data_IF_612480281627
#
_entry.id   IF_612480281627
#
_cell.length_a   1.000
_cell.length_b   1.000
_cell.length_c   1.000
_cell.angle_alpha   90.00
_cell.angle_beta   90.00
_cell.angle_gamma   90.00
#
_symmetry.space_group_name_H-M   'P 1'
#
loop_
_entity.id
_entity.type
_entity.pdbx_description
1 polymer ?
#
# COMPACT_ATOMS: atom_id res chain seq x y z
N UNK A 1 10.88 19.08 13.41
CA UNK A 1 10.99 18.32 12.36
C UNK A 1 10.17 17.88 11.59
N UNK A 2 9.60 18.72 10.51
CA UNK A 2 7.92 18.20 9.60
C UNK A 2 8.05 17.01 10.43
N UNK A 3 6.41 16.75 10.23
CA UNK A 3 5.62 15.58 11.04
C UNK A 3 5.78 14.70 9.29
N UNK A 4 6.09 13.12 9.90
CA UNK A 4 5.75 12.24 8.30
C UNK A 4 4.46 12.67 8.04
N UNK A 5 4.41 12.37 6.47
CA UNK A 5 3.07 11.90 5.90
C UNK A 5 2.45 10.63 5.96
N UNK A 6 1.28 10.21 5.75
CA UNK A 6 0.68 8.80 6.07
C UNK A 6 1.52 7.38 5.11
N UNK A 7 1.95 8.23 4.05
CA UNK A 7 2.82 7.47 2.86
C UNK A 7 4.25 6.97 3.32
N UNK A 8 4.67 8.36 3.99
CA UNK A 8 6.31 8.32 4.60
C UNK A 8 6.24 6.91 5.63
N UNK A 9 5.33 7.25 6.92
CA UNK A 9 4.78 6.59 7.70
C UNK A 9 4.42 4.75 7.48
N UNK A 10 3.66 4.72 6.42
CA UNK A 10 3.36 3.29 6.05
C UNK A 10 5.06 2.53 5.03
N UNK A 11 5.81 3.32 4.42
CA UNK A 11 6.66 3.02 3.71
C UNK A 11 7.55 3.02 5.01
N UNK A 12 7.93 3.65 6.31
CA UNK A 12 8.55 3.49 7.30
C UNK A 12 8.74 2.12 7.71
N UNK A 13 7.49 1.89 7.99
CA UNK A 13 6.65 0.65 8.43
C UNK A 13 6.74 -0.80 7.65
N UNK A 14 6.54 -0.53 6.46
CA UNK A 14 7.16 -1.76 5.29
C UNK A 14 8.76 -2.12 5.49
N UNK A 15 9.48 -0.87 5.68
CA UNK A 15 11.19 -1.12 5.73
C UNK A 15 11.43 -1.81 6.95
N UNK A 16 10.97 -1.51 7.91
CA UNK A 16 10.88 -1.94 9.50
C UNK A 16 10.24 -3.75 9.36
N UNK A 17 9.37 -3.90 8.31
CA UNK A 17 8.97 -4.83 8.60
C UNK A 17 10.31 -6.51 7.37
N UNK A 18 11.47 -5.66 6.62
CA UNK A 18 11.85 -5.93 6.02
C UNK A 18 11.43 -5.98 4.47
N UNK A 19 10.83 -5.38 3.92
CA UNK A 19 10.11 -5.29 2.86
C UNK A 19 10.24 -4.04 2.39
N UNK A 20 11.00 -4.58 0.72
CA UNK A 20 11.37 -3.39 -0.14
C UNK A 20 10.37 -2.89 -0.46
N UNK A 21 10.53 -1.16 -0.51
CA UNK A 21 9.07 -0.68 -1.26
C UNK A 21 9.67 0.55 -1.87
N UNK A 22 8.70 1.35 -2.50
CA UNK A 22 9.57 2.58 -3.13
C UNK A 22 8.11 3.36 -3.40
N UNK A 23 7.77 4.57 -2.79
CA UNK A 23 6.65 5.40 -3.53
C UNK A 23 6.69 5.92 -4.78
N UNK A 24 5.38 5.66 -5.74
CA UNK A 24 5.53 5.43 -6.82
C UNK A 24 4.45 6.55 -7.00
N UNK A 25 4.05 7.16 -8.78
CA UNK A 25 2.61 7.69 -9.18
C UNK A 25 3.17 9.19 -9.33
N UNK A 26 2.34 10.76 -9.50
CA UNK A 26 2.20 11.86 -9.37
C UNK A 26 1.48 12.43 -8.33
N UNK A 27 1.12 13.71 -8.39
CA UNK A 27 0.33 14.44 -7.42
C UNK A 27 -0.84 14.16 -7.23
N UNK A 28 -1.40 13.55 -8.17
CA UNK A 28 -3.21 12.97 -8.55
C UNK A 28 -3.20 11.43 -7.91
N UNK A 29 -2.09 11.16 -7.87
CA UNK A 29 -2.58 9.42 -7.81
C UNK A 29 -1.29 8.24 -7.39
N UNK A 30 -0.53 8.76 -6.21
CA UNK A 30 0.25 8.10 -5.51
C UNK A 30 0.43 6.55 -4.77
N UNK A 31 1.07 5.85 -4.69
CA UNK A 31 0.83 4.54 -4.11
C UNK A 31 2.15 3.80 -3.92
N UNK A 32 2.27 3.25 -2.71
CA UNK A 32 3.72 2.32 -2.81
C UNK A 32 3.22 0.89 -3.41
N UNK A 33 4.56 0.99 -4.15
CA UNK A 33 4.94 -0.74 -5.00
C UNK A 33 5.96 -1.06 -4.01
N UNK A 34 4.75 -2.53 -3.78
CA UNK A 34 6.14 -3.82 -3.49
C UNK A 34 6.16 -4.77 -4.38
N UNK A 35 7.40 -4.93 -4.92
CA UNK A 35 7.76 -5.99 -5.76
C UNK A 35 7.71 -7.73 -5.56
N UNK A 36 6.81 -8.04 -5.88
CA UNK A 36 6.20 -9.73 -5.57
C UNK A 36 6.90 -10.50 -6.67
N UNK A 37 7.76 -11.61 -6.01
CA UNK A 37 8.56 -12.41 -7.68
C UNK A 37 9.39 -11.61 -8.84
N UNK A 38 9.23 -12.07 -9.72
CA UNK A 38 9.73 -11.62 -11.14
C UNK A 38 8.86 -10.52 -11.59
N UNK A 39 8.00 -10.49 -11.46
CA UNK A 39 6.75 -9.38 -12.60
C UNK A 39 5.42 -9.17 -11.46
N UNK A 40 5.69 -9.23 -10.30
CA UNK A 40 4.20 -9.05 -9.42
C UNK A 40 4.66 -8.03 -8.62
N UNK A 41 3.85 -6.75 -8.53
CA UNK A 41 3.37 -5.69 -7.71
C UNK A 41 2.46 -5.67 -6.67
N UNK A 42 2.39 -5.36 -5.58
CA UNK A 42 1.18 -4.72 -4.45
C UNK A 42 1.84 -3.41 -4.25
N UNK A 43 0.43 -2.59 -4.95
CA UNK A 43 -0.19 -1.76 -4.31
C UNK A 43 -0.40 -1.04 -3.08
N UNK A 44 -0.50 0.22 -2.56
CA UNK A 44 -0.49 -0.22 -1.36
C UNK A 44 -1.24 1.97 -1.25
N UNK A 45 -2.04 2.15 -1.29
CA UNK A 45 -2.71 3.73 -1.59
C UNK A 45 -4.03 3.79 -0.16
N UNK A 46 -3.96 5.35 0.18
CA UNK A 46 -5.24 5.44 0.80
C UNK A 46 -6.48 5.63 0.10
N UNK A 47 -7.36 4.91 1.23
CA UNK A 47 -9.08 4.76 0.53
C UNK A 47 -9.73 5.83 1.43
N UNK A 48 -9.85 6.77 0.77
CA UNK A 48 -11.11 7.44 1.10
C UNK A 48 -12.32 8.49 -0.48
N UNK A 49 -13.28 8.10 -1.10
CA UNK A 49 -13.99 8.79 -2.09
C UNK A 49 -12.99 9.24 -3.03
N UNK A 50 -13.91 10.14 -4.12
CA UNK A 50 -13.46 10.44 -5.21
C UNK A 50 -12.33 11.75 -5.09
N UNK A 51 -11.73 12.20 -3.52
CA UNK A 51 -11.11 13.19 -3.33
C UNK A 51 -9.60 12.67 -3.00
N UNK A 52 -9.60 11.41 -2.34
CA UNK A 52 -8.03 10.82 -1.34
C UNK A 52 -7.60 9.31 -1.96
N UNK A 53 -8.46 8.69 -2.83
CA UNK A 53 -8.47 7.50 -3.57
C UNK A 53 -6.89 7.69 -3.88
N UNK A 54 -6.01 6.71 -4.05
CA UNK A 54 -4.42 6.99 -4.46
C UNK A 54 -4.00 8.22 -3.83
N UNK A 55 -4.01 8.67 -2.75
CA UNK A 55 -3.44 9.80 -2.14
C UNK A 55 -2.14 9.29 -0.65
N UNK A 56 -1.14 9.56 -1.07
CA UNK A 56 -0.21 9.23 0.04
C UNK A 56 0.66 10.24 1.36
N UNK A 57 0.27 11.51 0.50
CA UNK A 57 1.18 12.61 0.97
C UNK A 57 -0.22 13.52 2.15
N UNK A 58 -0.93 12.42 2.36
CA UNK A 58 -1.84 13.20 3.20
C UNK A 58 -1.61 13.45 4.97
N UNK A 59 -1.66 14.25 6.18
CA UNK A 59 -1.30 14.28 7.13
C UNK A 59 -1.92 12.95 7.87
N UNK A 60 -1.01 12.45 9.14
CA UNK A 60 -1.64 11.15 9.69
C UNK A 60 -2.99 11.38 10.29
N UNK A 61 -3.60 12.53 10.63
CA UNK A 61 -4.77 12.75 10.95
C UNK A 61 -5.75 13.13 10.36
N UNK A 62 -5.30 12.57 8.77
CA UNK A 62 -6.35 12.53 7.92
C UNK A 62 -6.80 11.16 6.93
N UNK A 63 -5.97 10.53 7.88
CA UNK A 63 -6.04 8.74 7.65
C UNK A 63 -7.33 8.26 7.85
N UNK A 64 -8.01 7.28 7.03
CA UNK A 64 -9.07 6.98 6.62
C UNK A 64 -9.70 5.34 6.62
N UNK A 65 -8.23 4.74 5.97
CA UNK A 65 -7.91 3.86 5.71
C UNK A 65 -6.77 3.05 5.04
N UNK A 66 -6.03 2.29 4.45
CA UNK A 66 -5.62 2.20 3.61
C UNK A 66 -6.15 0.68 2.55
N UNK A 67 -5.72 0.52 1.37
CA UNK A 67 -6.23 -0.25 0.00
C UNK A 67 -4.84 -1.05 -0.49
N UNK A 68 -5.01 -2.26 -0.49
CA UNK A 68 -3.93 -2.97 -0.93
C UNK A 68 -4.42 -3.82 -2.22
N UNK A 69 -3.70 -3.63 -3.55
CA UNK A 69 -4.02 -4.41 -4.55
C UNK A 69 -2.92 -5.10 -5.32
N UNK A 70 -2.99 -6.37 -5.52
CA UNK A 70 -1.75 -7.22 -5.95
C UNK A 70 -2.15 -7.14 -7.86
N UNK A 71 -1.09 -6.91 -8.21
CA UNK A 71 -1.11 -7.35 -10.04
C UNK A 71 0.30 -8.12 -10.37
N UNK A 72 -0.42 -9.38 -10.68
CA UNK A 72 0.20 -10.57 -10.70
C UNK A 72 1.36 -10.33 -11.89
N UNK A 73 0.76 -9.53 -12.96
CA UNK A 73 2.01 -8.80 -14.42
C UNK A 73 1.56 -7.56 -14.95
N UNK A 74 2.71 -7.00 -14.62
CA UNK A 74 1.97 -5.11 -14.55
C UNK A 74 2.32 -4.73 -15.99
N UNK A 75 2.77 -5.59 -16.54
CA UNK A 75 2.53 -5.52 -18.47
C UNK A 75 1.41 -5.78 -19.35
N UNK A 76 0.77 -6.79 -18.55
CA UNK A 76 -0.95 -6.85 -18.79
C UNK A 76 -1.74 -6.04 -18.35
N UNK A 77 -2.99 -5.82 -18.75
CA UNK A 77 -4.03 -4.66 -18.72
C UNK A 77 -3.93 -4.95 -17.23
N UNK A 78 -4.54 -3.85 -16.62
CA UNK A 78 -5.06 -3.33 -15.70
C UNK A 78 -6.29 -4.49 -14.66
N UNK A 79 -7.19 -5.31 -15.56
CA UNK A 79 -7.98 -6.19 -15.83
C UNK A 79 -8.03 -7.48 -14.61
N UNK A 80 -6.42 -7.53 -14.24
CA UNK A 80 -6.23 -8.93 -13.40
C UNK A 80 -5.55 -8.52 -12.37
N UNK A 81 -6.19 -7.56 -11.55
CA UNK A 81 -5.99 -7.34 -10.11
C UNK A 81 -6.73 -8.19 -8.79
N UNK A 82 -6.13 -8.49 -7.75
CA UNK A 82 -6.37 -8.93 -6.74
C UNK A 82 -6.48 -7.77 -5.81
N UNK A 83 -7.59 -7.07 -5.19
CA UNK A 83 -7.68 -6.93 -3.91
C UNK A 83 -8.19 -7.88 -2.83
N UNK A 84 -6.80 -7.29 -1.82
CA UNK A 84 -6.85 -8.31 -0.87
C UNK A 84 -6.64 -7.33 0.56
N UNK A 85 -6.83 -5.90 0.53
CA UNK A 85 -7.08 -5.16 1.98
C UNK A 85 -7.61 -4.35 1.42
N UNK A 86 -8.87 -4.09 2.52
CA UNK A 86 -9.19 -2.72 2.10
C UNK A 86 -9.94 -2.24 3.52
N UNK A 87 -9.25 -1.09 4.20
CA UNK A 87 -9.63 -0.61 5.61
C UNK A 87 -10.80 0.78 5.52
N UNK A 88 -11.48 0.88 6.45
CA UNK A 88 -12.00 1.86 7.01
C UNK A 88 -11.59 2.26 8.47
N UNK A 89 -10.35 2.45 8.67
CA UNK A 89 -9.77 2.06 10.51
C UNK A 89 -9.13 3.66 9.97
N UNK A 90 -9.36 4.90 11.00
CA UNK A 90 -9.16 5.57 10.73
C UNK A 90 -7.39 5.92 11.74
N UNK A 91 -7.36 5.32 12.32
CA UNK A 91 -6.09 4.58 13.45
C UNK A 91 -4.84 4.14 12.53
N UNK A 92 -4.31 5.33 11.81
CA UNK A 92 -2.88 5.19 11.23
C UNK A 92 -1.92 4.36 11.61
N UNK A 93 -2.23 4.35 12.88
CA UNK A 93 -1.22 3.06 13.34
C UNK A 93 -1.12 1.69 13.20
N UNK A 94 -2.79 1.34 13.89
CA UNK A 94 -3.21 0.32 13.42
C UNK A 94 -3.56 -0.51 12.15
N UNK A 95 -4.25 0.48 11.65
CA UNK A 95 -4.48 0.28 10.04
C UNK A 95 -2.92 0.01 9.21
N UNK A 96 -1.38 0.26 9.39
CA UNK A 96 -0.68 0.46 9.20
C UNK A 96 -0.30 -1.11 9.68
N UNK A 97 0.00 -1.63 10.14
CA UNK A 97 0.74 -2.32 11.18
C UNK A 97 -0.88 -3.90 10.49
N UNK A 98 -1.79 -3.90 10.29
CA UNK A 98 -2.66 -4.44 9.45
C UNK A 98 -2.45 -5.11 7.83
N UNK A 99 -2.53 -3.70 7.21
CA UNK A 99 -2.07 -3.65 5.97
C UNK A 99 -0.46 -4.35 5.72
N UNK A 100 0.28 -4.07 6.31
CA UNK A 100 1.76 -4.50 6.44
C UNK A 100 1.46 -6.26 6.87
N UNK A 101 0.51 -6.79 7.77
CA UNK A 101 0.34 -7.91 7.89
C UNK A 101 -0.30 -8.61 6.60
N UNK A 102 -1.47 -8.18 6.32
CA UNK A 102 -1.93 -8.77 5.55
C UNK A 102 -0.84 -9.12 3.98
N UNK A 103 0.34 -7.83 3.59
CA UNK A 103 0.98 -7.59 2.51
C UNK A 103 1.91 -8.85 2.62
N UNK A 104 2.61 -8.66 3.82
CA UNK A 104 3.42 -10.14 4.46
C UNK A 104 2.59 -11.73 3.90
N UNK A 105 1.37 -11.75 4.19
CA UNK A 105 0.58 -13.00 4.11
C UNK A 105 0.77 -13.42 2.68
N UNK A 106 0.20 -12.43 1.73
CA UNK A 106 0.42 -12.59 -0.03
C UNK A 106 1.62 -12.74 -0.06
N UNK A 107 2.55 -12.38 -0.18
CA UNK A 107 4.22 -12.65 0.11
C UNK A 107 4.33 -14.01 0.43
N UNK A 108 4.30 -14.31 1.24
CA UNK A 108 4.42 -16.24 1.74
C UNK A 108 3.65 -16.95 1.20
N UNK A 109 2.40 -16.30 0.96
CA UNK A 109 1.62 -17.78 0.61
C UNK A 109 2.16 -17.54 -0.83
N UNK A 110 2.51 -17.01 -1.44
CA UNK A 110 3.27 -16.53 -3.04
C UNK A 110 4.57 -17.41 -3.00
N UNK A 111 5.57 -17.36 -2.32
CA UNK A 111 6.71 -18.16 -2.14
C UNK A 111 6.84 -19.87 -1.71
N UNK A 112 5.21 -20.16 -1.60
CA UNK A 112 4.94 -21.54 -1.49
C UNK A 112 4.68 -22.12 -2.39
N UNK A 113 4.35 -21.95 -4.18
CA UNK A 113 3.89 -22.10 -4.93
C UNK A 113 4.94 -22.43 -6.28
#
# INVERSE_FOLDING_TARGET
MPTPSAGQFLHNALNRAGLTSRSDGDRGSSYIAIPVGAHGVIMVTGMTGRAKENELDYRPIEHQGWGAVYYPNTEEDESHCTEFYQSADSDLVRDTALVVKAVLGVIAGRSAS
#
